data_IF_628160087475
#
_entry.id   IF_628160087475
#
_cell.length_a   1.000
_cell.length_b   1.000
_cell.length_c   1.000
_cell.angle_alpha   90.00
_cell.angle_beta   90.00
_cell.angle_gamma   90.00
#
_symmetry.space_group_name_H-M   'P 1'
#
loop_
_entity.id
_entity.type
_entity.pdbx_description
1 polymer ?
#
# COMPACT_ATOMS: atom_id res chain seq x y z
N UNK A 1 15.82 -5.50 -24.75
CA UNK A 1 16.50 -4.20 -23.94
C UNK A 1 16.00 -3.03 -23.59
N UNK A 2 15.73 -1.88 -24.35
CA UNK A 2 15.09 -0.69 -24.43
C UNK A 2 13.65 -1.34 -23.75
N UNK A 3 13.03 -1.92 -24.76
CA UNK A 3 11.46 -1.76 -24.31
C UNK A 3 11.13 -2.68 -23.11
N UNK A 4 12.08 -3.34 -22.56
CA UNK A 4 12.14 -4.27 -21.37
C UNK A 4 12.31 -3.04 -20.12
N UNK A 5 13.09 -2.38 -20.37
CA UNK A 5 13.57 -1.18 -19.27
C UNK A 5 12.45 0.14 -19.15
N UNK A 6 11.54 -0.08 -20.66
CA UNK A 6 10.89 0.69 -20.30
C UNK A 6 9.40 0.72 -19.71
N UNK A 7 9.04 -0.92 -19.82
CA UNK A 7 7.68 -1.93 -19.03
C UNK A 7 8.41 -1.92 -17.54
N UNK A 8 9.10 -1.90 -17.39
CA UNK A 8 9.45 -1.61 -15.92
C UNK A 8 9.37 -0.84 -15.14
N UNK A 9 9.83 0.37 -15.90
CA UNK A 9 9.56 2.14 -15.44
C UNK A 9 8.24 1.94 -15.08
N UNK A 10 7.08 1.41 -15.89
CA UNK A 10 5.96 2.03 -15.85
C UNK A 10 5.39 1.07 -15.11
N UNK A 11 5.35 -0.28 -14.93
CA UNK A 11 4.98 -1.14 -13.59
C UNK A 11 5.46 -0.68 -11.99
N UNK A 12 6.72 0.34 -12.32
CA UNK A 12 7.37 0.85 -10.56
C UNK A 12 6.38 2.16 -10.97
N UNK A 13 5.93 3.01 -11.93
CA UNK A 13 5.21 4.18 -11.60
C UNK A 13 4.17 3.60 -10.76
N UNK A 14 3.30 2.75 -11.47
CA UNK A 14 1.80 2.27 -11.29
C UNK A 14 1.88 1.67 -10.19
N UNK A 15 2.78 1.12 -9.82
CA UNK A 15 2.57 0.74 -7.92
C UNK A 15 3.21 1.50 -7.10
N UNK A 16 4.11 3.09 -7.53
CA UNK A 16 3.93 3.80 -6.44
C UNK A 16 3.32 4.59 -6.71
N UNK A 17 2.29 4.86 -7.66
CA UNK A 17 1.36 5.79 -7.66
C UNK A 17 0.04 4.70 -6.38
N UNK A 18 -0.02 3.43 -6.53
CA UNK A 18 -0.96 2.80 -5.62
C UNK A 18 -0.88 3.13 -4.22
N UNK A 19 0.73 3.02 -3.86
CA UNK A 19 0.83 3.67 -2.53
C UNK A 19 0.66 4.95 -2.07
N UNK A 20 0.74 6.12 -3.29
CA UNK A 20 0.25 7.39 -2.99
C UNK A 20 -0.94 7.27 -2.27
N UNK A 21 -1.91 6.71 -3.39
CA UNK A 21 -3.39 6.48 -2.90
C UNK A 21 -3.77 6.31 -1.77
N UNK A 22 -3.39 5.01 -1.47
CA UNK A 22 -3.95 4.50 -0.70
C UNK A 22 -3.39 5.41 1.05
N UNK A 23 -1.81 5.81 0.74
CA UNK A 23 -1.78 7.12 1.92
C UNK A 23 -2.95 7.66 2.20
N UNK A 24 -3.13 8.36 0.91
CA UNK A 24 -3.87 9.74 0.99
C UNK A 24 -5.47 9.16 1.84
N UNK A 25 -5.63 7.98 1.26
CA UNK A 25 -7.36 6.99 1.80
C UNK A 25 -7.09 7.10 3.38
N UNK A 26 -5.45 6.33 3.89
CA UNK A 26 -5.06 6.11 5.31
C UNK A 26 -5.41 7.61 5.70
N UNK A 27 -4.53 8.66 5.63
CA UNK A 27 -4.97 9.87 6.09
C UNK A 27 -6.29 10.31 6.31
N UNK A 28 -7.05 10.17 5.28
CA UNK A 28 -8.63 10.68 5.47
C UNK A 28 -8.83 9.44 6.61
N UNK A 29 -8.68 8.65 6.59
CA UNK A 29 -9.87 7.87 7.30
C UNK A 29 -9.01 7.86 8.72
N UNK A 30 -7.55 7.55 9.05
CA UNK A 30 -6.76 7.40 10.37
C UNK A 30 -6.23 8.76 10.85
N UNK A 31 -6.19 9.64 10.08
CA UNK A 31 -5.71 10.53 10.21
C UNK A 31 -3.95 10.53 10.60
N UNK A 32 -3.47 9.60 9.46
CA UNK A 32 -2.31 9.31 10.19
C UNK A 32 -1.68 9.15 8.64
N UNK A 33 0.04 9.70 8.40
CA UNK A 33 0.92 9.52 7.54
C UNK A 33 2.00 7.93 7.71
N UNK A 34 1.27 7.35 6.69
CA UNK A 34 1.72 5.85 6.38
C UNK A 34 2.66 5.97 5.28
N UNK A 35 3.00 6.77 4.68
CA UNK A 35 3.73 6.73 3.20
C UNK A 35 5.57 5.43 3.70
N UNK A 36 5.54 6.06 4.66
CA UNK A 36 7.32 5.29 5.15
C UNK A 36 6.74 3.12 5.68
N UNK A 37 5.42 3.80 6.10
CA UNK A 37 5.21 2.05 6.56
C UNK A 37 4.94 1.48 5.17
N UNK A 38 3.99 1.81 4.18
CA UNK A 38 3.40 1.45 2.77
C UNK A 38 5.17 1.27 2.15
N UNK A 39 5.89 2.14 2.37
CA UNK A 39 7.03 1.91 1.38
C UNK A 39 7.69 0.52 1.93
N UNK A 40 7.38 -0.27 3.09
CA UNK A 40 8.37 -1.14 3.96
C UNK A 40 7.83 -2.55 3.33
N UNK A 41 5.99 -2.78 2.32
CA UNK A 41 5.45 -3.15 2.02
C UNK A 41 5.54 -4.45 0.77
N UNK A 42 5.65 -5.15 0.78
CA UNK A 42 5.25 -5.95 -0.76
C UNK A 42 4.07 -5.46 -1.33
N UNK A 43 4.03 -5.36 -2.69
CA UNK A 43 2.61 -5.60 -3.18
C UNK A 43 1.66 -6.50 -2.86
N UNK A 44 1.82 -7.62 -2.81
CA UNK A 44 0.40 -8.35 -2.22
C UNK A 44 0.40 -7.66 -0.78
N UNK A 45 0.99 -7.21 -0.14
CA UNK A 45 0.63 -6.62 1.56
C UNK A 45 -0.09 -5.30 0.64
N UNK A 46 0.36 -4.83 -0.26
CA UNK A 46 -0.39 -3.17 -0.37
C UNK A 46 -1.93 -3.16 -1.26
N UNK A 47 -1.43 -4.80 -1.82
CA UNK A 47 -3.35 -5.30 -1.88
C UNK A 47 -4.39 -5.53 -0.73
N UNK A 48 -4.02 -6.53 0.14
CA UNK A 48 -4.38 -6.65 1.49
C UNK A 48 -4.65 -5.82 2.11
N UNK A 49 -4.11 -4.32 2.16
CA UNK A 49 -4.17 -3.40 2.93
C UNK A 49 -5.48 -2.47 2.12
N UNK A 50 -5.74 -2.14 1.11
CA UNK A 50 -6.42 -1.71 0.18
C UNK A 50 -8.11 -2.86 0.44
N UNK A 51 -7.80 -3.87 0.90
CA UNK A 51 -9.04 -4.39 1.60
C UNK A 51 -9.14 -4.33 2.83
N UNK A 52 -8.32 -4.19 3.67
CA UNK A 52 -8.17 -4.17 5.43
C UNK A 52 -8.78 -2.88 5.66
N UNK A 53 -8.41 -1.72 4.53
CA UNK A 53 -8.66 -0.38 4.89
C UNK A 53 -10.47 -0.48 5.04
N UNK A 54 -11.35 -1.23 4.09
CA UNK A 54 -12.96 -1.25 4.55
C UNK A 54 -13.70 -1.46 5.06
N UNK A 55 -12.52 -2.82 6.05
CA UNK A 55 -13.16 -3.41 6.93
C UNK A 55 -12.64 -2.85 8.50
N UNK A 56 -11.34 -2.33 8.23
CA UNK A 56 -10.22 -1.66 9.95
C UNK A 56 -10.94 -0.79 10.32
N UNK A 57 -11.63 -0.52 11.65
CA UNK A 57 -11.68 0.58 12.17
C UNK A 57 -10.97 1.72 12.60
N UNK A 58 -9.58 0.90 13.24
CA UNK A 58 -8.19 2.06 13.00
C UNK A 58 -7.48 1.21 12.33
N UNK A 59 -6.06 2.13 12.57
CA UNK A 59 -4.85 1.73 11.34
C UNK A 59 -3.77 0.36 12.48
N UNK A 60 -4.02 0.63 13.96
CA UNK A 60 -3.34 -0.71 14.61
C UNK A 60 -4.24 -1.70 14.38
N UNK A 61 -5.72 -1.67 13.98
CA UNK A 61 -5.97 -3.56 13.77
C UNK A 61 -5.61 -3.68 12.19
N UNK A 62 -5.84 -2.91 11.64
CA UNK A 62 -5.33 -2.76 10.29
C UNK A 62 -4.06 -3.29 10.17
N UNK A 63 -2.98 -2.91 11.24
CA UNK A 63 -1.69 -3.16 10.84
C UNK A 63 -1.09 -5.08 11.27
N UNK A 64 -2.00 -5.14 12.57
CA UNK A 64 -2.11 -6.13 13.09
C UNK A 64 -2.73 -7.24 12.18
N UNK A 65 -3.98 -6.93 11.61
CA UNK A 65 -4.30 -8.18 10.03
C UNK A 65 -3.31 -8.62 9.19
N UNK A 66 -2.44 -7.35 8.86
CA UNK A 66 -1.79 -7.83 7.85
C UNK A 66 0.01 -8.54 8.54
N UNK A 67 -0.02 -8.60 9.73
CA UNK A 67 1.23 -9.18 10.32
C UNK A 67 0.83 -10.64 10.82
N UNK A 68 -0.58 -10.63 11.38
CA UNK A 68 -1.42 -12.13 11.84
C UNK A 68 -1.53 -13.12 10.87
N UNK A 69 -1.67 -12.41 9.26
CA UNK A 69 -2.09 -13.30 8.22
C UNK A 69 -0.28 -14.48 7.69
N UNK A 70 -0.01 -14.86 9.36
CA UNK A 70 1.10 -15.86 9.14
C UNK A 70 1.02 -17.44 8.54
#
# INVERSE_FOLDING_TARGET
AILDSFKDGVEQGQKEGERILLNRLLVKKYHEDCSTWLCSLTMEQIDLVSNLLFTCNTLQELKDQLTGNK
#
